data_IF_987833307742
#
_entry.id   IF_987833307742
#
_cell.length_a   1.000
_cell.length_b   1.000
_cell.length_c   1.000
_cell.angle_alpha   90.00
_cell.angle_beta   90.00
_cell.angle_gamma   90.00
#
_symmetry.space_group_name_H-M   'P 1'
#
loop_
_entity.id
_entity.type
_entity.pdbx_description
1 polymer ?
#
# COMPACT_ATOMS: atom_id res chain seq x y z
N UNK A 1 3.49 19.28 10.14
CA UNK A 1 3.63 19.72 11.94
C UNK A 1 2.31 20.33 12.26
N UNK A 2 1.25 19.96 11.93
CA UNK A 2 -0.32 20.65 11.84
C UNK A 2 -1.32 19.91 13.05
N UNK A 3 -1.14 18.54 12.99
CA UNK A 3 -2.30 17.79 13.67
C UNK A 3 -1.98 17.97 15.41
N UNK A 4 -0.65 18.15 15.92
CA UNK A 4 -0.61 18.12 17.15
C UNK A 4 -1.06 18.99 18.50
N UNK A 5 -1.83 19.83 18.10
CA UNK A 5 -2.48 20.52 18.69
C UNK A 5 -4.03 20.08 19.32
N UNK A 6 -4.82 19.52 18.50
CA UNK A 6 -6.18 19.58 17.72
C UNK A 6 -6.70 18.49 18.63
N UNK A 7 -6.06 17.42 19.40
CA UNK A 7 -6.16 16.23 19.95
C UNK A 7 -7.01 16.71 21.54
N UNK A 8 -8.50 15.76 21.33
CA UNK A 8 -9.28 16.19 22.43
C UNK A 8 -8.21 15.49 23.61
N UNK A 9 -8.98 16.09 24.91
CA UNK A 9 -8.44 15.83 26.11
C UNK A 9 -8.29 14.16 26.14
N UNK A 10 -9.58 13.19 25.90
CA UNK A 10 -9.70 11.80 25.91
C UNK A 10 -8.99 11.16 24.86
N UNK A 11 -8.45 11.43 24.07
CA UNK A 11 -7.53 10.77 23.06
C UNK A 11 -6.02 11.14 23.69
N UNK A 12 -5.78 11.49 24.51
CA UNK A 12 -4.29 12.01 25.04
C UNK A 12 -3.72 10.59 24.89
N UNK A 13 -4.20 9.89 26.06
CA UNK A 13 -3.74 8.67 25.70
C UNK A 13 -3.01 7.99 24.86
N UNK A 14 -3.49 8.23 23.73
CA UNK A 14 -3.09 7.83 22.09
C UNK A 14 -1.30 8.44 21.40
N UNK A 15 -1.40 9.67 22.17
CA UNK A 15 -0.17 10.31 22.16
C UNK A 15 1.67 9.31 21.89
N UNK A 16 1.43 8.30 22.71
CA UNK A 16 2.41 7.63 22.88
C UNK A 16 2.57 6.90 21.34
N UNK A 17 1.53 6.50 20.59
CA UNK A 17 1.47 5.65 19.38
C UNK A 17 1.63 6.59 18.22
N UNK A 18 1.81 7.83 18.74
CA UNK A 18 2.44 8.66 17.31
C UNK A 18 3.61 8.09 17.15
N UNK A 19 4.66 7.60 16.29
CA UNK A 19 5.67 6.98 15.69
C UNK A 19 6.73 7.68 15.51
N UNK A 20 7.99 7.08 15.85
CA UNK A 20 9.03 7.64 14.75
C UNK A 20 8.58 7.48 13.84
N UNK A 21 9.32 8.52 12.76
CA UNK A 21 8.85 7.95 11.51
C UNK A 21 10.31 7.44 10.75
N UNK A 22 11.49 7.11 11.73
CA UNK A 22 12.23 6.22 11.39
C UNK A 22 11.90 4.77 12.22
N UNK A 23 12.06 3.93 11.33
CA UNK A 23 12.46 1.96 11.28
C UNK A 23 12.73 1.74 12.98
N UNK A 24 14.66 2.03 13.00
CA UNK A 24 15.49 2.31 13.85
C UNK A 24 15.65 3.57 14.20
N UNK A 25 15.64 3.23 15.77
CA UNK A 25 16.41 5.27 16.29
C UNK A 25 17.55 4.77 17.07
N UNK A 26 17.98 2.90 17.03
CA UNK A 26 19.69 3.41 17.67
C UNK A 26 20.71 3.83 17.22
N UNK A 27 21.77 4.30 18.09
CA UNK A 27 22.78 4.84 17.53
C UNK A 27 23.59 4.54 16.26
N UNK A 28 23.31 3.03 16.32
CA UNK A 28 24.25 2.77 14.87
C UNK A 28 23.62 2.70 14.09
N UNK A 29 22.13 2.99 13.91
CA UNK A 29 21.28 3.17 12.53
C UNK A 29 21.75 4.51 12.50
N UNK A 30 21.42 5.28 13.25
CA UNK A 30 21.40 6.91 13.01
C UNK A 30 23.14 7.14 12.58
N UNK A 31 24.28 6.30 12.70
CA UNK A 31 25.05 6.62 12.52
C UNK A 31 25.52 6.24 10.84
N UNK A 32 24.94 4.99 10.50
CA UNK A 32 24.72 4.62 9.05
C UNK A 32 24.10 5.25 8.42
N UNK A 33 22.82 5.78 9.12
CA UNK A 33 22.16 7.05 7.64
C UNK A 33 22.58 7.94 7.07
N UNK A 34 23.93 8.64 8.29
CA UNK A 34 24.73 9.68 7.84
C UNK A 34 25.89 8.86 6.64
N UNK A 35 26.38 7.98 6.57
CA UNK A 35 27.25 7.27 5.85
C UNK A 35 26.34 6.30 4.56
N UNK A 36 25.42 6.37 4.52
CA UNK A 36 24.59 5.63 3.31
C UNK A 36 23.50 6.16 2.68
N UNK A 37 22.99 6.87 1.88
CA UNK A 37 21.71 7.35 1.51
C UNK A 37 20.83 6.42 1.46
N UNK A 38 20.79 5.24 1.00
CA UNK A 38 20.08 4.43 0.60
C UNK A 38 19.55 3.74 1.79
N UNK A 39 20.53 3.65 2.98
CA UNK A 39 19.99 3.40 4.06
C UNK A 39 19.15 4.33 5.26
N UNK A 40 19.16 5.59 5.14
CA UNK A 40 18.16 6.75 5.32
C UNK A 40 17.37 6.83 4.29
N UNK A 41 16.97 6.10 3.16
CA UNK A 41 15.49 5.82 2.92
C UNK A 41 15.12 4.43 3.22
N UNK A 42 15.44 3.38 3.64
CA UNK A 42 15.14 2.53 4.19
C UNK A 42 14.77 2.31 5.64
N UNK A 43 15.49 3.49 6.16
CA UNK A 43 14.71 3.64 7.61
C UNK A 43 13.61 4.56 8.05
N UNK A 44 13.34 5.48 7.14
CA UNK A 44 12.63 6.38 6.78
C UNK A 44 11.01 5.27 6.48
N UNK A 45 10.38 5.36 7.48
CA UNK A 45 8.62 4.75 7.29
C UNK A 45 7.83 4.91 6.43
N UNK A 46 8.07 6.10 6.18
CA UNK A 46 6.70 6.65 5.10
C UNK A 46 7.31 6.47 3.54
N UNK A 47 8.97 5.64 3.42
CA UNK A 47 9.33 5.08 2.30
C UNK A 47 9.08 3.55 2.29
N UNK A 48 9.82 2.94 3.14
CA UNK A 48 9.46 1.48 3.35
C UNK A 48 8.23 1.18 3.89
N UNK A 49 7.20 1.85 4.80
CA UNK A 49 5.94 1.13 4.79
C UNK A 49 5.22 0.92 2.90
N UNK A 50 5.15 2.19 2.19
CA UNK A 50 4.69 1.96 1.09
C UNK A 50 5.41 0.85 0.17
N UNK A 51 6.71 1.06 0.55
CA UNK A 51 7.95 -0.37 -0.53
C UNK A 51 7.44 -1.34 0.27
N UNK A 52 7.17 -2.15 1.23
CA UNK A 52 6.69 -3.19 2.07
C UNK A 52 5.01 -3.29 1.49
N UNK A 53 4.31 -2.77 0.73
CA UNK A 53 2.76 -2.81 0.65
C UNK A 53 2.95 -3.08 -0.99
N UNK A 54 3.80 -2.95 -1.69
CA UNK A 54 4.53 -3.57 -3.27
C UNK A 54 4.39 -5.12 -2.81
N UNK A 55 5.33 -5.63 -2.38
CA UNK A 55 5.62 -7.03 -2.01
C UNK A 55 3.91 -7.90 -1.85
N UNK A 56 2.76 -7.09 -1.49
CA UNK A 56 1.31 -7.81 -1.66
C UNK A 56 0.96 -7.68 -3.48
N UNK A 57 1.21 -6.29 -4.04
CA UNK A 57 0.97 -5.85 -5.35
C UNK A 57 1.98 -6.78 -6.34
N UNK A 58 2.72 -7.24 -5.99
CA UNK A 58 3.87 -7.95 -6.92
C UNK A 58 3.39 -8.95 -7.50
N UNK A 59 2.83 -9.80 -6.80
CA UNK A 59 2.60 -11.21 -6.89
C UNK A 59 1.01 -11.48 -7.82
N UNK A 60 0.37 -10.75 -7.48
CA UNK A 60 -0.95 -10.68 -8.08
C UNK A 60 -0.58 -9.93 -9.77
N UNK A 61 0.64 -8.91 -9.77
CA UNK A 61 0.76 -8.54 -10.96
C UNK A 61 1.61 -9.20 -11.92
N UNK A 62 2.79 -10.54 -11.24
CA UNK A 62 3.00 -11.19 -12.36
C UNK A 62 1.82 -12.08 -12.76
N UNK A 63 1.48 -12.37 -11.25
CA UNK A 63 0.40 -13.59 -11.90
C UNK A 63 -0.55 -12.67 -13.17
N UNK A 64 -1.14 -11.83 -13.30
CA UNK A 64 -1.81 -11.43 -14.26
C UNK A 64 -1.13 -11.34 -15.56
N UNK A 65 0.25 -10.90 -15.42
CA UNK A 65 0.92 -10.61 -17.11
C UNK A 65 1.13 -12.43 -17.23
N UNK A 66 1.44 -13.34 -16.40
CA UNK A 66 1.85 -14.80 -17.08
C UNK A 66 0.17 -16.01 -16.91
N UNK A 67 -1.03 -14.94 -17.26
CA UNK A 67 -2.32 -15.84 -17.18
C UNK A 67 -2.36 -16.62 -15.88
N UNK A 68 -1.92 -16.75 -14.78
CA UNK A 68 -2.31 -17.43 -13.77
C UNK A 68 -2.92 -16.59 -12.83
N UNK A 69 -3.38 -17.24 -12.06
CA UNK A 69 -4.28 -18.45 -12.20
C UNK A 69 -5.22 -18.49 -13.34
N UNK A 70 -5.60 -19.75 -13.71
CA UNK A 70 -6.63 -20.13 -14.32
C UNK A 70 -8.03 -19.61 -14.46
N UNK A 71 -8.62 -19.44 -15.29
CA UNK A 71 -10.42 -18.22 -14.91
C UNK A 71 -11.06 -19.22 -14.02
N UNK A 72 -11.15 -20.37 -13.89
CA UNK A 72 -11.59 -21.40 -13.03
C UNK A 72 -11.53 -21.18 -11.86
N UNK A 73 -10.25 -20.86 -11.23
CA UNK A 73 -9.62 -21.09 -10.22
C UNK A 73 -9.94 -19.37 -9.54
N UNK A 74 -9.82 -18.00 -9.71
CA UNK A 74 -10.16 -16.93 -9.72
C UNK A 74 -11.34 -16.71 -8.70
N UNK A 75 -10.80 -16.72 -7.22
CA UNK A 75 -12.12 -15.93 -6.86
C UNK A 75 -12.74 -14.43 -6.68
N UNK A 76 -13.83 -14.67 -7.24
CA UNK A 76 -14.96 -13.43 -7.63
C UNK A 76 -14.88 -12.81 -6.61
N UNK A 77 -14.82 -13.46 -5.06
CA UNK A 77 -15.51 -12.39 -3.97
C UNK A 77 -14.31 -11.98 -3.40
N UNK A 78 -12.79 -12.37 -3.42
CA UNK A 78 -11.80 -11.76 -2.78
C UNK A 78 -11.18 -11.03 -4.26
N UNK A 79 -11.21 -11.27 -5.42
CA UNK A 79 -11.24 -10.13 -6.30
C UNK A 79 -12.06 -9.15 -6.52
N UNK A 80 -13.12 -8.91 -6.44
CA UNK A 80 -14.18 -7.67 -6.07
C UNK A 80 -13.56 -6.73 -4.76
N UNK A 81 -13.55 -7.45 -3.53
CA UNK A 81 -13.00 -6.51 -2.28
C UNK A 81 -11.79 -5.87 -2.91
N UNK A 82 -10.65 -6.86 -3.75
CA UNK A 82 -9.39 -6.07 -3.69
C UNK A 82 -9.00 -5.28 -4.51
N UNK A 83 -10.11 -4.59 -5.85
CA UNK A 83 -10.59 -4.48 -6.29
C UNK A 83 -10.93 -2.88 -5.56
N UNK A 84 -12.27 -3.07 -4.88
CA UNK A 84 -12.60 -2.01 -4.58
C UNK A 84 -11.74 -1.60 -3.00
N UNK A 85 -10.68 -2.13 -2.16
CA UNK A 85 -10.37 -1.78 -1.39
C UNK A 85 -8.76 -0.72 -2.27
N UNK A 86 -8.26 -1.56 -3.48
CA UNK A 86 -7.58 -0.92 -4.09
C UNK A 86 -8.04 0.79 -4.54
N UNK A 87 -9.07 0.50 -4.95
CA UNK A 87 -9.32 2.34 -4.85
C UNK A 87 -9.98 3.05 -4.04
N UNK A 88 -10.22 2.20 -2.85
CA UNK A 88 -10.05 3.24 -1.82
C UNK A 88 -9.23 3.98 -1.03
N UNK A 89 -8.74 2.72 -1.24
CA UNK A 89 -6.99 3.11 -0.74
C UNK A 89 -6.26 4.29 -1.71
N UNK A 90 -6.28 3.99 -3.06
CA UNK A 90 -5.42 4.96 -4.01
C UNK A 90 -5.97 6.35 -4.26
N UNK A 91 -7.52 6.43 -3.52
CA UNK A 91 -8.40 7.51 -3.55
C UNK A 91 -7.82 8.44 -2.17
N UNK A 92 -7.85 7.67 -1.03
CA UNK A 92 -7.36 8.28 0.17
C UNK A 92 -6.04 8.91 0.15
N UNK A 93 -4.84 7.94 -0.45
CA UNK A 93 -3.78 8.22 -0.69
C UNK A 93 -3.55 9.50 -1.56
N UNK A 94 -4.24 10.04 -2.34
CA UNK A 94 -4.32 11.44 -2.64
C UNK A 94 -4.69 12.24 -1.83
N UNK A 95 -5.45 12.27 -0.80
CA UNK A 95 -5.78 13.67 0.21
C UNK A 95 -4.81 13.81 1.34
N UNK A 96 -3.61 12.32 1.41
CA UNK A 96 -2.50 12.88 2.86
C UNK A 96 -1.79 13.90 2.30
N UNK A 97 -1.84 14.81 2.94
CA UNK A 97 -0.85 16.27 2.47
C UNK A 97 0.01 16.16 4.36
N UNK A 98 1.13 16.23 3.98
CA UNK A 98 2.13 16.82 2.56
C UNK A 98 1.68 15.78 1.94
N UNK A 99 2.16 15.91 0.23
CA UNK A 99 2.13 14.72 -0.83
C UNK A 99 3.52 14.48 -0.74
N UNK A 100 3.99 13.12 -0.72
CA UNK A 100 5.64 12.60 -0.52
C UNK A 100 5.99 11.80 -1.76
N UNK A 101 6.93 11.23 -1.66
CA UNK A 101 7.02 10.11 -2.63
C UNK A 101 6.45 8.87 -2.13
N UNK A 102 6.37 8.70 -0.68
CA UNK A 102 5.87 7.70 0.16
C UNK A 102 4.50 7.53 -0.12
N UNK A 103 3.51 8.86 -0.13
CA UNK A 103 1.69 8.54 -0.79
C UNK A 103 1.75 8.60 -1.85
N UNK A 104 2.53 9.03 -3.11
CA UNK A 104 2.59 8.78 -4.67
C UNK A 104 2.81 7.21 -4.56
N UNK A 105 3.97 6.51 -3.71
CA UNK A 105 4.19 5.17 -4.40
C UNK A 105 3.00 4.33 -3.47
N UNK A 106 2.14 5.03 -2.38
CA UNK A 106 1.12 3.77 -1.76
C UNK A 106 -0.15 4.01 -2.63
N UNK A 107 -0.37 5.24 -3.58
CA UNK A 107 -1.62 5.31 -4.13
C UNK A 107 -1.18 4.61 -5.30
N UNK A 108 -0.12 4.59 -6.29
CA UNK A 108 0.53 3.66 -7.80
C UNK A 108 -0.03 2.54 -6.83
N UNK A 109 0.78 1.88 -5.72
CA UNK A 109 0.63 0.37 -5.71
C UNK A 109 -1.19 0.30 -5.12
N UNK A 110 -1.70 0.66 -4.85
CA UNK A 110 -3.46 0.56 -4.66
C UNK A 110 -4.09 0.63 -6.08
N UNK A 111 -3.32 1.88 -7.06
CA UNK A 111 -3.90 1.70 -8.14
C UNK A 111 -3.65 0.34 -8.96
N UNK A 112 -2.31 -0.52 -8.78
CA UNK A 112 -1.73 -1.53 -9.44
C UNK A 112 -2.43 -2.63 -8.85
N UNK A 113 -3.05 -2.88 -7.90
CA UNK A 113 -3.95 -4.00 -6.97
C UNK A 113 -5.22 -4.07 -7.69
N UNK A 114 -5.75 -2.91 -7.98
CA UNK A 114 -7.34 -2.11 -8.41
C UNK A 114 -7.53 -2.75 -9.73
N UNK A 115 -6.34 -2.36 -10.39
CA UNK A 115 -6.19 -2.63 -11.99
C UNK A 115 -5.76 -4.23 -11.93
N UNK A 116 -5.29 -4.90 -11.18
CA UNK A 116 -5.24 -6.60 -11.60
C UNK A 116 -5.84 -7.57 -11.27
N UNK A 117 -6.70 -6.77 -9.76
CA UNK A 117 -7.86 -7.49 -9.86
C UNK A 117 -9.39 -7.06 -10.59
N UNK A 118 -9.17 -6.17 -10.77
CA UNK A 118 -10.32 -5.75 -11.98
C UNK A 118 -10.35 -6.08 -13.05
N UNK A 119 -9.17 -6.62 -13.73
CA UNK A 119 -8.61 -7.64 -14.80
C UNK A 119 -8.95 -9.38 -14.10
N UNK A 120 -9.08 -9.25 -13.02
CA UNK A 120 -9.46 -11.20 -12.90
C UNK A 120 -10.92 -10.87 -12.64
N UNK A 121 -11.36 -10.15 -12.20
CA UNK A 121 -12.90 -9.88 -12.06
C UNK A 121 -13.44 -9.91 -13.63
N UNK A 122 -12.96 -8.99 -14.29
CA UNK A 122 -13.55 -8.95 -16.31
C UNK A 122 -13.65 -10.14 -16.93
N UNK A 123 -12.08 -11.01 -16.44
CA UNK A 123 -12.09 -12.52 -17.48
C UNK A 123 -12.77 -13.21 -17.02
N UNK A 124 -12.83 -13.14 -15.78
CA UNK A 124 -13.82 -14.50 -14.86
C UNK A 124 -15.48 -14.14 -15.27
N UNK A 125 -16.16 -13.02 -14.66
CA UNK A 125 -17.23 -12.46 -15.18
C UNK A 125 -17.62 -12.99 -17.06
N UNK A 126 -16.64 -12.66 -17.90
CA UNK A 126 -16.94 -13.14 -19.24
C UNK A 126 -17.04 -14.87 -19.28
N UNK A 127 -16.22 -15.35 -18.91
CA UNK A 127 -16.05 -16.84 -18.57
C UNK A 127 -17.48 -17.23 -18.01
N UNK A 128 -17.80 -17.14 -17.00
CA UNK A 128 -18.82 -17.00 -16.56
C UNK A 128 -20.29 -16.96 -17.15
N UNK A 129 -20.31 -15.99 -17.88
CA UNK A 129 -21.37 -15.44 -19.32
C UNK A 129 -21.39 -16.31 -20.29
N UNK A 130 -20.34 -16.75 -20.78
CA UNK A 130 -20.05 -17.80 -22.04
C UNK A 130 -20.50 -19.17 -21.69
N UNK A 131 -20.42 -19.79 -20.64
CA UNK A 131 -20.24 -21.09 -20.25
C UNK A 131 -22.07 -20.83 -19.79
N UNK A 132 -22.88 -20.20 -19.34
CA UNK A 132 -24.40 -20.01 -19.81
C UNK A 132 -25.32 -20.30 -21.30
#
# INVERSE_FOLDING_TARGET
>A
MAAISQLPSFLRFLRPLEGNAKLFSNAAALALEKRVPLFAKFNDVTYSAPAAKWILSIVPLIQAFSGNPPVEKIDLKQSSSLLFTGMVWAYYATLITPQNAGSRALCICNMAMASVHGYNVARRARHDLNKQ
#
